data_IF_040787661676
#
_entry.id   IF_040787661676
#
_cell.length_a   1.000
_cell.length_b   1.000
_cell.length_c   1.000
_cell.angle_alpha   90.00
_cell.angle_beta   90.00
_cell.angle_gamma   90.00
#
_symmetry.space_group_name_H-M   'P 1'
#
loop_
_entity.id
_entity.type
_entity.pdbx_description
1 polymer ?
#
# COMPACT_ATOMS: atom_id res chain seq x y z
N UNK A 1 14.13 9.33 -7.66
CA UNK A 1 13.57 9.24 -8.56
C UNK A 1 12.53 9.85 -8.05
N UNK A 2 11.44 9.37 -7.52
CA UNK A 2 10.10 9.66 -6.90
C UNK A 2 10.59 11.17 -6.40
N UNK A 3 11.22 11.57 -5.48
CA UNK A 3 12.38 12.23 -4.89
C UNK A 3 12.05 13.79 -5.94
N UNK A 4 12.43 13.33 -7.17
CA UNK A 4 12.56 14.46 -8.23
C UNK A 4 11.57 14.59 -9.01
N UNK A 5 10.05 14.39 -8.79
CA UNK A 5 8.99 14.50 -9.55
C UNK A 5 7.74 15.33 -8.28
N UNK A 6 6.89 15.84 -9.14
CA UNK A 6 5.87 16.09 -8.10
C UNK A 6 5.44 14.73 -7.62
N UNK A 7 5.07 14.76 -6.47
CA UNK A 7 4.30 13.54 -5.61
C UNK A 7 3.19 14.14 -4.87
N UNK A 8 2.56 13.33 -4.12
CA UNK A 8 1.33 13.19 -3.23
C UNK A 8 1.74 12.42 -2.13
N UNK A 9 1.49 12.47 -0.98
CA UNK A 9 2.16 12.04 0.38
C UNK A 9 0.83 11.32 1.14
N UNK A 10 0.88 10.04 2.18
CA UNK A 10 -0.39 9.85 2.49
C UNK A 10 1.14 9.20 3.81
N UNK A 11 0.26 9.85 4.78
CA UNK A 11 0.83 8.81 6.21
C UNK A 11 0.76 7.49 6.29
N UNK A 12 1.82 6.80 7.02
CA UNK A 12 1.44 5.35 6.94
C UNK A 12 1.92 5.16 8.48
N UNK A 13 1.15 3.74 9.13
CA UNK A 13 1.03 3.88 10.40
C UNK A 13 2.66 2.76 10.62
N UNK A 14 2.81 3.37 11.59
CA UNK A 14 4.68 2.49 11.84
C UNK A 14 4.92 1.20 11.98
N UNK A 15 3.52 0.58 12.03
CA UNK A 15 3.86 -0.57 12.02
C UNK A 15 3.58 -1.62 10.55
N UNK A 16 2.65 -0.79 9.49
CA UNK A 16 2.61 -1.03 8.26
C UNK A 16 4.19 -0.74 7.41
N UNK A 17 4.44 0.44 8.32
CA UNK A 17 5.53 0.57 7.15
C UNK A 17 6.85 -0.22 8.09
N UNK A 18 6.98 -0.40 9.39
CA UNK A 18 8.18 -1.69 9.54
C UNK A 18 7.67 -2.95 8.78
N UNK A 19 6.45 -3.37 8.79
CA UNK A 19 6.03 -4.72 8.27
C UNK A 19 6.50 -4.49 6.46
N UNK A 20 6.31 -3.53 6.41
CA UNK A 20 6.44 -3.56 4.75
C UNK A 20 8.09 -3.68 4.24
N UNK A 21 8.86 -2.99 5.15
CA UNK A 21 10.39 -3.50 4.72
C UNK A 21 11.25 -4.38 4.71
N UNK A 22 10.06 -4.70 6.12
CA UNK A 22 10.52 -6.71 6.42
C UNK A 22 10.17 -7.46 5.82
N UNK A 23 9.40 -7.43 5.12
CA UNK A 23 8.90 -8.14 3.76
C UNK A 23 9.49 -7.89 2.57
N UNK A 24 9.90 -6.40 2.10
CA UNK A 24 10.29 -6.34 0.99
C UNK A 24 11.97 -7.08 1.24
N UNK A 25 12.72 -6.85 2.36
CA UNK A 25 13.83 -7.59 2.80
C UNK A 25 13.42 -9.46 2.55
N UNK A 26 12.63 -9.69 3.23
CA UNK A 26 12.48 -11.30 3.31
C UNK A 26 12.44 -11.86 1.94
N UNK A 27 11.70 -11.02 1.46
CA UNK A 27 10.97 -11.52 -0.17
C UNK A 27 12.28 -11.30 -1.15
N UNK A 28 13.39 -10.12 -1.17
CA UNK A 28 14.53 -9.77 -1.68
C UNK A 28 15.21 -11.48 -0.84
N UNK A 29 15.53 -11.67 -0.08
CA UNK A 29 16.37 -12.59 0.11
C UNK A 29 16.41 -13.82 -0.76
N UNK A 30 14.88 -14.63 -0.26
CA UNK A 30 14.33 -15.55 -1.15
C UNK A 30 14.70 -15.05 -2.56
N UNK A 31 14.34 -14.94 -3.28
CA UNK A 31 14.66 -14.29 -4.85
C UNK A 31 13.54 -15.06 -5.52
N UNK A 32 12.45 -15.45 -5.33
CA UNK A 32 11.55 -16.21 -5.72
C UNK A 32 10.07 -16.53 -6.13
N UNK A 33 9.57 -15.84 -7.13
CA UNK A 33 8.24 -15.52 -7.40
C UNK A 33 7.03 -16.59 -6.58
N UNK A 34 7.65 -17.49 -5.55
CA UNK A 34 6.79 -18.84 -5.50
C UNK A 34 5.50 -18.68 -4.87
N UNK A 35 4.68 -19.30 -4.56
CA UNK A 35 3.32 -19.28 -3.85
C UNK A 35 3.66 -17.91 -2.64
N UNK A 36 4.22 -18.77 -1.54
CA UNK A 36 4.26 -18.10 -0.42
C UNK A 36 4.41 -16.72 -0.63
N UNK A 37 5.78 -16.35 -1.62
CA UNK A 37 6.24 -14.75 -1.41
C UNK A 37 5.19 -13.60 -2.44
N UNK A 38 4.30 -14.32 -3.49
CA UNK A 38 2.64 -13.63 -3.69
C UNK A 38 2.17 -13.30 -2.82
N UNK A 39 1.92 -14.38 -1.72
CA UNK A 39 0.67 -14.43 -0.98
C UNK A 39 1.38 -13.35 -0.01
N UNK A 40 2.41 -13.09 0.43
CA UNK A 40 2.89 -12.13 1.06
C UNK A 40 3.18 -10.64 0.66
N UNK A 41 3.22 -10.46 -0.46
CA UNK A 41 3.12 -9.91 -1.61
C UNK A 41 2.05 -8.90 -1.60
N UNK A 42 1.05 -9.79 -1.93
CA UNK A 42 -0.59 -9.43 -1.78
C UNK A 42 -1.14 -9.03 -0.67
N UNK A 43 -0.52 -9.52 0.37
CA UNK A 43 -1.62 -9.29 1.58
C UNK A 43 -0.56 -7.73 1.71
N UNK A 44 0.98 -7.27 1.62
CA UNK A 44 1.53 -6.12 1.89
C UNK A 44 0.45 -5.56 1.09
N UNK A 45 0.52 -5.24 -0.30
CA UNK A 45 -0.27 -4.42 -1.33
C UNK A 45 -1.34 -3.69 -0.85
N UNK A 46 -2.41 -4.89 -0.89
CA UNK A 46 -3.81 -4.38 -0.21
C UNK A 46 -3.54 -3.77 1.00
N UNK A 47 -3.11 -4.01 2.05
CA UNK A 47 -2.96 -2.92 2.96
C UNK A 47 -2.38 -1.81 3.08
N UNK A 48 -1.41 -1.56 2.23
CA UNK A 48 -0.64 -0.01 1.94
C UNK A 48 -2.08 0.40 0.98
N UNK A 49 -2.48 -0.39 -0.17
CA UNK A 49 -3.48 0.54 -1.14
C UNK A 49 -4.69 0.70 0.09
N UNK A 50 -5.44 -0.19 0.97
CA UNK A 50 -6.12 0.54 1.60
C UNK A 50 -6.49 1.57 2.52
N UNK A 51 -4.85 1.84 2.89
CA UNK A 51 -4.15 2.83 3.69
C UNK A 51 -4.37 4.00 2.79
N UNK A 52 -4.02 3.94 1.74
CA UNK A 52 -3.86 5.46 0.78
C UNK A 52 -5.09 5.36 0.71
N UNK A 53 -6.63 4.32 0.14
CA UNK A 53 -7.63 4.72 0.05
C UNK A 53 -8.11 5.44 0.99
N UNK A 54 -7.85 5.10 2.53
CA UNK A 54 -8.18 5.53 3.89
C UNK A 54 -7.77 6.78 3.87
N UNK A 55 -6.66 7.52 3.45
CA UNK A 55 -5.98 8.82 3.82
C UNK A 55 -6.61 9.76 2.87
N UNK A 56 -6.91 9.49 1.62
CA UNK A 56 -6.90 9.94 0.14
C UNK A 56 -8.81 10.60 0.29
N UNK A 57 -9.67 9.47 0.24
CA UNK A 57 -11.11 9.38 0.28
C UNK A 57 -12.00 9.91 1.50
N UNK A 58 -11.57 9.05 3.11
CA UNK A 58 -12.30 8.92 4.22
C UNK A 58 -11.40 10.06 5.28
N UNK A 59 -10.09 10.61 5.04
CA UNK A 59 -9.92 11.75 6.07
C UNK A 59 -10.12 13.31 5.58
N UNK A 60 -10.23 13.52 4.12
CA UNK A 60 -10.93 14.98 4.13
C UNK A 60 -12.66 14.81 4.86
N UNK A 61 -13.54 13.81 4.50
CA UNK A 61 -14.52 14.29 5.02
C UNK A 61 -14.61 13.78 6.65
N UNK A 62 -13.38 13.23 7.41
CA UNK A 62 -13.01 13.27 9.23
C UNK A 62 -13.07 15.26 9.42
N UNK A 63 -12.12 15.88 8.37
CA UNK A 63 -11.77 16.87 8.80
C UNK A 63 -12.80 17.87 8.34
N UNK A 64 -14.23 17.80 7.86
CA UNK A 64 -15.29 18.44 7.56
C UNK A 64 -16.43 17.76 8.17
N UNK A 65 -15.83 17.34 9.28
CA UNK A 65 -16.96 16.33 10.20
C UNK A 65 -18.10 16.07 9.71
N UNK A 66 -17.93 15.24 8.65
CA UNK A 66 -19.23 14.48 8.03
C UNK A 66 -19.75 13.62 9.09
N UNK A 67 -21.25 13.57 9.19
CA UNK A 67 -21.57 12.42 9.63
C UNK A 67 -21.80 11.33 9.36
N UNK A 68 -22.02 10.24 10.88
CA UNK A 68 -22.08 9.37 10.57
C UNK A 68 -22.18 8.62 9.59
N UNK A 69 -23.88 8.99 8.66
CA UNK A 69 -24.50 8.30 7.39
C UNK A 69 -23.53 8.78 6.53
N UNK A 70 -23.07 9.72 6.29
CA UNK A 70 -22.14 9.91 4.84
C UNK A 70 -20.60 9.36 5.12
N UNK A 71 -20.38 8.54 6.31
CA UNK A 71 -19.22 8.15 6.38
C UNK A 71 -19.33 6.89 6.76
N UNK A 72 -20.06 6.23 6.82
CA UNK A 72 -20.87 5.02 6.12
C UNK A 72 -20.74 4.45 4.88
N UNK A 73 -21.85 5.71 4.20
CA UNK A 73 -21.96 5.28 2.91
C UNK A 73 -20.36 5.15 2.40
N UNK A 74 -19.50 6.24 2.60
CA UNK A 74 -18.26 6.59 2.11
C UNK A 74 -17.30 5.28 2.30
N UNK A 75 -17.36 4.23 2.91
CA UNK A 75 -16.67 3.40 3.59
C UNK A 75 -17.09 2.18 2.63
N UNK A 76 -18.81 2.03 2.64
CA UNK A 76 -19.06 1.20 1.86
C UNK A 76 -18.79 1.05 0.02
N UNK A 77 -18.86 2.28 -0.31
CA UNK A 77 -18.55 2.86 -1.73
C UNK A 77 -16.56 2.13 -2.10
N UNK A 78 -16.37 3.02 -0.77
CA UNK A 78 -14.73 2.14 -1.24
C UNK A 78 -14.17 0.76 -1.25
N UNK A 79 -15.05 -0.17 -0.05
CA UNK A 79 -15.33 -1.67 -0.11
C UNK A 79 -15.64 -2.23 -1.20
N UNK A 80 -16.74 -1.64 -2.14
CA UNK A 80 -17.17 -1.99 -2.95
C UNK A 80 -16.16 -2.36 -3.99
N UNK A 81 -15.78 -0.88 -4.29
CA UNK A 81 -14.64 -0.70 -5.26
C UNK A 81 -13.38 -1.44 -4.77
N UNK A 82 -12.58 -1.70 -4.08
CA UNK A 82 -11.64 -2.18 -3.74
C UNK A 82 -12.03 -3.48 -3.42
N UNK A 83 -13.40 -4.31 -3.61
CA UNK A 83 -13.36 -5.84 -3.41
C UNK A 83 -12.94 -6.28 -4.87
N UNK A 84 -13.32 -5.71 -6.26
CA UNK A 84 -12.83 -6.03 -7.43
C UNK A 84 -11.54 -5.79 -7.55
N UNK A 85 -10.79 -4.69 -7.26
CA UNK A 85 -9.74 -4.37 -7.14
C UNK A 85 -8.79 -5.64 -6.14
N UNK A 86 -9.01 -5.99 -5.31
CA UNK A 86 -8.30 -7.30 -5.09
C UNK A 86 -8.31 -7.95 -5.78
N UNK A 87 -9.59 -8.60 -6.23
CA UNK A 87 -9.32 -9.77 -7.11
C UNK A 87 -7.82 -9.65 -8.49
N UNK A 88 -8.24 -8.08 -9.30
CA UNK A 88 -7.55 -8.18 -10.11
C UNK A 88 -5.76 -8.00 -9.85
N UNK A 89 -5.72 -7.64 -8.72
CA UNK A 89 -4.27 -7.38 -8.17
C UNK A 89 -3.73 -8.43 -7.96
N UNK A 90 -4.38 -9.72 -7.28
CA UNK A 90 -4.27 -11.42 -6.95
C UNK A 90 -3.46 -11.77 -8.26
N UNK A 91 -4.58 -11.72 -9.13
CA UNK A 91 -4.49 -12.37 -10.90
C UNK A 91 -3.13 -11.34 -11.50
N UNK A 92 -2.54 -10.53 -11.44
CA UNK A 92 -1.41 -9.80 -11.86
C UNK A 92 -0.31 -10.43 -11.01
N UNK A 93 -0.68 -10.30 -9.86
CA UNK A 93 0.71 -10.75 -9.05
C UNK A 93 0.89 -12.42 -9.44
N UNK A 94 0.27 -13.18 -9.74
CA UNK A 94 0.43 -14.66 -9.62
C UNK A 94 1.32 -14.80 -11.15
N UNK A 95 1.53 -13.88 -11.80
CA UNK A 95 1.95 -13.93 -13.21
C UNK A 95 3.52 -13.25 -13.12
N UNK A 96 3.86 -13.21 -12.11
CA UNK A 96 5.08 -12.11 -11.90
C UNK A 96 5.96 -13.25 -11.31
N UNK A 97 7.77 -13.16 -12.13
CA UNK A 97 8.15 -14.28 -12.28
C UNK A 97 9.12 -13.28 -11.62
N UNK A 98 10.54 -14.15 -11.41
CA UNK A 98 11.41 -13.65 -9.94
C UNK A 98 12.35 -12.13 -10.24
N UNK A 99 12.44 -11.90 -11.61
CA UNK A 99 12.71 -10.29 -11.68
C UNK A 99 11.96 -9.68 -11.90
N UNK A 100 10.61 -9.84 -12.10
CA UNK A 100 9.42 -8.88 -11.70
C UNK A 100 9.31 -8.72 -10.25
N UNK A 101 9.20 -9.30 -9.44
CA UNK A 101 9.17 -9.72 -8.06
C UNK A 101 10.06 -8.53 -7.64
N UNK A 102 11.63 -8.82 -8.11
CA UNK A 102 12.50 -7.81 -7.51
C UNK A 102 12.03 -6.32 -7.67
N UNK A 103 11.48 -6.21 -9.05
CA UNK A 103 10.95 -5.09 -9.83
C UNK A 103 10.31 -4.16 -8.68
N UNK A 104 9.20 -5.32 -8.27
CA UNK A 104 8.38 -4.22 -7.54
C UNK A 104 8.65 -4.28 -5.94
N UNK A 105 9.70 -4.89 -5.53
CA UNK A 105 10.45 -4.84 -4.05
C UNK A 105 10.78 -3.51 -4.07
N UNK A 106 11.72 -3.21 -5.06
CA UNK A 106 12.05 -2.30 -5.16
C UNK A 106 11.14 -0.52 -5.21
N UNK A 107 10.00 -0.72 -6.19
CA UNK A 107 8.85 0.10 -5.90
C UNK A 107 8.48 0.68 -4.64
N UNK A 108 8.29 -0.99 -3.74
CA UNK A 108 8.18 -0.57 -2.33
C UNK A 108 8.63 0.61 -1.97
N UNK A 109 9.82 -0.33 -1.86
CA UNK A 109 10.91 0.64 -0.91
C UNK A 109 11.41 1.54 -1.16
N UNK A 110 11.05 2.67 -2.39
CA UNK A 110 10.70 3.70 -3.27
C UNK A 110 10.31 4.59 -2.51
N UNK A 111 8.83 3.77 -2.19
CA UNK A 111 7.48 4.72 -2.03
C UNK A 111 7.44 4.81 -0.62
N UNK A 112 8.22 3.99 0.57
CA UNK A 112 8.56 4.18 1.54
C UNK A 112 9.12 5.16 2.18
N UNK A 113 9.05 6.10 2.74
CA UNK A 113 10.03 7.20 3.61
C UNK A 113 10.25 7.29 4.57
N UNK A 114 11.23 7.56 5.57
CA UNK A 114 11.25 7.71 7.17
C UNK A 114 10.79 9.12 7.18
N UNK A 115 10.42 9.11 8.47
CA UNK A 115 9.84 10.67 8.48
C UNK A 115 10.87 11.48 9.05
N UNK A 116 10.80 13.05 8.37
CA UNK A 116 11.52 13.92 8.72
C UNK A 116 12.07 13.99 9.86
N UNK A 117 13.32 14.23 10.13
CA UNK A 117 13.32 14.89 11.66
C UNK A 117 12.62 16.25 11.97
N UNK A 118 12.25 16.47 13.31
CA UNK A 118 11.63 17.81 13.76
C UNK A 118 12.61 18.99 13.60
N UNK A 119 11.72 19.89 12.53
CA UNK A 119 12.85 21.32 12.46
C UNK A 119 13.16 21.45 13.99
N UNK A 120 14.47 21.86 13.82
CA UNK A 120 15.30 22.58 15.30
C UNK A 120 15.39 24.15 15.42
#
# INVERSE_FOLDING_TARGET
>A
MLKQQSHIVAPIPDELRTRALYTVNELRERGKADKEAIDKLYSLIIDLTENGLDFFFLEPLRRLKAGNMLMSMAKMGINSMFKGSKMVIHKVLKKLDDRSLASILDFIEEIIHEPEAPAQ
#
